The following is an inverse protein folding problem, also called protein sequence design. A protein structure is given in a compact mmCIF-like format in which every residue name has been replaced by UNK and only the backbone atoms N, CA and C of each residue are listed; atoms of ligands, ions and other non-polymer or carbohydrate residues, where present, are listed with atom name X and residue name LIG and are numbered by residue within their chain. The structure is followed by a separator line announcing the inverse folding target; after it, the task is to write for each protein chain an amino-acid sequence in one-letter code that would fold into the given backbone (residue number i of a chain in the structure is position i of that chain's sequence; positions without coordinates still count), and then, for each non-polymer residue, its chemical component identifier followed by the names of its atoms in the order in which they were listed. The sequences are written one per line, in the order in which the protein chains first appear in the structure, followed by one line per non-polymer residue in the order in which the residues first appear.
data_IF_330960015816
#
_entry.id   IF_330960015816
#
_cell.length_a   1.000
_cell.length_b   1.000
_cell.length_c   1.000
_cell.angle_alpha   90.00
_cell.angle_beta   90.00
_cell.angle_gamma   90.00
#
_symmetry.space_group_name_H-M   'P 1'
#
loop_
_entity.id
_entity.type
_entity.pdbx_description
1 polymer ?
#
# COMPACT_ATOMS: atom_id res chain seq x y z
N UNK A 1 16.08 1.00 13.27
CA UNK A 1 16.24 0.30 11.84
C UNK A 1 15.85 1.61 11.17
N UNK A 2 16.44 1.11 9.77
CA UNK A 2 16.28 2.73 8.54
C UNK A 2 14.80 2.33 7.84
N UNK A 3 14.24 0.82 7.73
CA UNK A 3 13.35 0.63 6.88
C UNK A 3 12.44 -0.81 7.42
N UNK A 4 11.46 -1.24 7.05
CA UNK A 4 10.70 -1.92 7.79
C UNK A 4 10.72 -2.56 5.94
N UNK A 5 11.11 -4.17 5.95
CA UNK A 5 11.12 -5.06 4.71
C UNK A 5 10.16 -6.07 4.85
N UNK A 6 9.38 -5.84 3.89
CA UNK A 6 8.03 -7.52 3.87
C UNK A 6 8.59 -7.96 2.48
N UNK A 7 9.04 -9.39 2.29
CA UNK A 7 8.96 -10.21 1.18
C UNK A 7 8.15 -11.25 1.23
N UNK A 8 6.99 -11.41 -0.11
CA UNK A 8 6.75 -12.50 -0.38
C UNK A 8 7.36 -13.19 -1.67
N UNK A 9 7.98 -14.45 -0.85
CA UNK A 9 9.09 -15.20 -1.54
C UNK A 9 8.46 -16.48 -2.32
N UNK A 10 8.53 -16.64 -3.58
CA UNK A 10 8.05 -17.92 -4.47
C UNK A 10 6.84 -17.92 -4.10
N UNK A 11 5.44 -16.99 -4.21
CA UNK A 11 4.06 -17.36 -4.15
C UNK A 11 3.90 -17.65 -5.22
N UNK A 12 2.22 -18.32 -5.64
CA UNK A 12 2.26 -19.14 -6.62
C UNK A 12 0.12 -18.57 -6.79
N UNK A 13 0.04 -18.23 -8.00
CA UNK A 13 -1.42 -17.88 -7.49
C UNK A 13 -2.27 -19.65 -7.76
N UNK A 14 -3.01 -19.34 -7.18
CA UNK A 14 -4.07 -20.01 -6.54
C UNK A 14 -4.74 -20.92 -7.46
N UNK A 15 -5.30 -19.85 -8.99
CA UNK A 15 -6.04 -20.90 -9.59
C UNK A 15 -4.92 -20.97 -10.91
N UNK A 16 -3.90 -20.44 -10.87
CA UNK A 16 -2.76 -20.70 -12.19
C UNK A 16 -1.87 -21.03 -11.64
N UNK A 17 -1.35 -22.24 -10.37
CA UNK A 17 0.31 -23.01 -10.27
C UNK A 17 0.92 -22.84 -11.37
N UNK A 18 0.87 -23.56 -12.47
CA UNK A 18 1.88 -23.35 -13.81
C UNK A 18 2.28 -22.68 -13.95
N UNK A 19 1.59 -21.06 -14.06
CA UNK A 19 2.35 -20.02 -14.22
C UNK A 19 3.34 -19.39 -13.75
N UNK A 20 3.91 -20.09 -12.59
CA UNK A 20 5.31 -20.14 -12.11
C UNK A 20 5.01 -19.06 -10.57
N UNK A 21 5.91 -18.95 -10.11
CA UNK A 21 6.37 -18.04 -8.42
C UNK A 21 6.32 -16.72 -9.05
N UNK A 22 5.74 -15.88 -7.84
CA UNK A 22 5.77 -14.36 -7.59
C UNK A 22 6.75 -13.94 -6.58
N UNK A 23 7.88 -13.15 -6.73
CA UNK A 23 8.58 -12.63 -5.69
C UNK A 23 8.70 -11.00 -6.02
N UNK A 24 8.36 -10.67 -4.71
CA UNK A 24 7.99 -9.18 -4.53
C UNK A 24 8.19 -8.70 -2.83
N UNK A 25 8.53 -7.19 -3.01
CA UNK A 25 8.42 -6.68 -1.71
C UNK A 25 7.59 -5.47 -1.56
N UNK A 26 7.56 -5.30 -0.25
CA UNK A 26 7.23 -3.79 0.11
C UNK A 26 8.17 -3.34 1.43
N UNK A 27 8.64 -2.09 1.02
CA UNK A 27 9.90 -1.70 1.98
C UNK A 27 9.20 -0.08 2.12
N UNK A 28 8.95 0.12 3.68
CA UNK A 28 8.59 1.32 4.49
C UNK A 28 10.12 1.81 5.10
N UNK A 29 10.56 2.81 4.22
CA UNK A 29 11.29 3.61 4.88
C UNK A 29 11.55 4.76 5.70
N UNK A 30 12.07 5.21 6.85
CA UNK A 30 11.94 5.85 7.96
C UNK A 30 11.32 7.55 7.24
N UNK A 31 12.00 7.81 6.12
CA UNK A 31 11.61 8.78 5.45
C UNK A 31 10.19 9.13 5.33
N UNK A 32 9.47 8.08 4.99
CA UNK A 32 7.87 8.20 4.52
C UNK A 32 7.68 7.51 3.26
N UNK A 33 9.11 7.02 2.42
CA UNK A 33 8.99 6.49 1.08
C UNK A 33 8.42 5.12 1.39
N UNK A 34 7.81 4.72 0.76
CA UNK A 34 7.45 3.43 0.50
C UNK A 34 7.79 2.48 -0.76
N UNK A 35 8.39 1.86 -0.88
CA UNK A 35 8.95 0.97 -2.21
C UNK A 35 7.93 -0.32 -2.13
N UNK A 36 7.59 -0.72 -3.14
CA UNK A 36 7.49 -1.75 -3.70
C UNK A 36 8.49 -2.29 -4.98
N UNK A 37 8.83 -3.37 -4.86
CA UNK A 37 9.96 -3.86 -5.48
C UNK A 37 9.55 -5.06 -5.99
N UNK A 38 9.47 -5.57 -7.62
CA UNK A 38 9.07 -6.94 -8.28
C UNK A 38 10.17 -7.46 -9.06
N UNK A 39 10.58 -8.55 -8.28
CA UNK A 39 11.96 -9.58 -8.36
C UNK A 39 11.53 -10.28 -9.74
N UNK A 40 10.51 -11.28 -9.45
CA UNK A 40 9.99 -11.85 -9.88
C UNK A 40 8.62 -12.13 -10.40
N UNK A 41 8.20 -11.92 -11.81
CA UNK A 41 7.12 -11.55 -12.00
C UNK A 41 6.63 -12.47 -13.18
N UNK A 42 6.51 -13.77 -13.44
CA UNK A 42 6.42 -14.68 -14.86
C UNK A 42 5.54 -14.50 -15.82
N UNK A 43 4.25 -13.91 -15.59
CA UNK A 43 3.30 -13.66 -16.70
C UNK A 43 3.07 -11.61 -16.23
N UNK A 44 2.48 -11.34 -16.97
CA UNK A 44 2.27 -9.87 -17.19
C UNK A 44 0.78 -9.28 -16.07
N UNK A 45 0.49 -9.03 -15.14
CA UNK A 45 -0.29 -8.25 -14.35
C UNK A 45 -1.15 -8.02 -14.95
N UNK A 46 -1.77 -7.96 -16.06
CA UNK A 46 -2.87 -7.52 -17.11
C UNK A 46 -3.75 -9.19 -17.46
N UNK A 47 -2.34 -9.58 -17.30
CA UNK A 47 -3.58 -11.43 -17.92
C UNK A 47 -3.63 -12.37 -16.79
N UNK A 48 -3.66 -11.50 -15.37
CA UNK A 48 -4.27 -12.41 -14.09
C UNK A 48 -5.64 -12.40 -14.43
N UNK A 49 -6.13 -13.25 -13.96
CA UNK A 49 -7.33 -13.71 -14.14
C UNK A 49 -8.49 -12.62 -12.90
N UNK A 50 -9.34 -11.87 -13.27
CA UNK A 50 -9.87 -11.04 -12.36
C UNK A 50 -11.10 -11.87 -12.03
N UNK A 51 -11.76 -12.82 -12.87
CA UNK A 51 -13.24 -14.13 -12.43
C UNK A 51 -13.49 -14.54 -11.17
N UNK A 52 -12.31 -14.45 -10.36
CA UNK A 52 -12.93 -15.13 -8.85
C UNK A 52 -12.66 -13.97 -8.16
N UNK A 53 -11.13 -13.31 -7.84
CA UNK A 53 -10.99 -12.09 -7.62
C UNK A 53 -10.27 -10.94 -7.97
N UNK A 54 -10.57 -9.58 -7.53
CA UNK A 54 -10.03 -8.33 -8.64
C UNK A 54 -8.65 -8.58 -8.15
N UNK A 55 -7.49 -8.52 -9.22
CA UNK A 55 -6.06 -7.84 -9.33
C UNK A 55 -6.11 -6.65 -9.07
N UNK A 56 -5.38 -6.15 -7.92
CA UNK A 56 -5.47 -4.84 -7.96
C UNK A 56 -3.56 -4.71 -7.30
N UNK A 57 -3.21 -3.22 -7.96
CA UNK A 57 -1.83 -2.81 -7.58
C UNK A 57 -1.90 -1.33 -6.91
N UNK A 58 -1.54 -1.31 -5.51
CA UNK A 58 -1.19 -0.15 -5.83
C UNK A 58 -1.60 0.23 -3.84
N UNK A 59 -1.86 0.88 -3.39
CA UNK A 59 -1.88 1.33 -1.91
C UNK A 59 -3.20 1.69 -1.66
N UNK A 60 -4.07 1.28 -0.64
CA UNK A 60 -5.23 1.10 -0.17
C UNK A 60 -5.12 1.58 1.55
N UNK A 61 -5.88 2.36 1.94
CA UNK A 61 -6.13 2.56 3.13
C UNK A 61 -7.59 2.08 3.58
N UNK A 62 -7.60 1.52 5.00
CA UNK A 62 -9.22 0.65 5.26
C UNK A 62 -9.02 0.28 6.45
N UNK A 63 -10.05 -0.20 6.93
CA UNK A 63 -10.35 -0.88 7.96
C UNK A 63 -10.86 -2.10 7.84
N UNK A 64 -11.12 -3.23 9.20
CA UNK A 64 -11.20 -4.30 9.08
C UNK A 64 -12.60 -4.65 10.04
N UNK A 65 -13.48 -4.84 9.42
CA UNK A 65 -14.99 -5.13 10.68
C UNK A 65 -14.66 -7.06 10.57
N UNK A 66 -14.76 -8.00 12.22
CA UNK A 66 -14.93 -9.18 11.58
C UNK A 66 -15.96 -9.41 12.45
N UNK A 67 -16.85 -10.12 11.71
CA UNK A 67 -18.63 -10.61 11.75
C UNK A 67 -17.79 -12.03 12.14
N UNK A 68 -18.71 -12.17 13.67
CA UNK A 68 -19.20 -13.76 13.90
C UNK A 68 -20.65 -14.22 13.15
N UNK A 69 -20.14 -15.05 12.23
CA UNK A 69 -21.49 -15.84 11.27
C UNK A 69 -22.28 -16.55 12.65
N UNK A 70 -23.43 -16.17 13.30
CA UNK A 70 -24.45 -16.52 14.11
C UNK A 70 -24.34 -18.28 14.01
N UNK A 71 -24.95 -18.72 12.50
CA UNK A 71 -25.50 -19.52 12.01
C UNK A 71 -24.28 -20.93 12.15
N UNK A 72 -23.32 -20.69 12.06
CA UNK A 72 -21.95 -21.21 12.08
C UNK A 72 -21.05 -20.79 13.61
N UNK A 73 -20.89 -21.85 13.98
CA UNK A 73 -20.04 -21.91 15.75
C UNK A 73 -18.58 -21.89 15.13
N UNK A 74 -18.02 -20.90 15.80
CA UNK A 74 -15.79 -20.92 15.17
C UNK A 74 -16.08 -20.17 13.70
N UNK A 75 -16.82 -19.72 12.75
CA UNK A 75 -16.94 -18.87 11.67
C UNK A 75 -16.76 -17.51 11.35
N UNK A 76 -15.53 -16.47 11.28
CA UNK A 76 -15.10 -15.18 11.47
C UNK A 76 -15.15 -14.96 10.13
N UNK A 77 -16.21 -14.01 9.62
CA UNK A 77 -16.14 -13.30 8.29
C UNK A 77 -15.62 -12.21 8.49
N UNK A 78 -14.39 -12.03 7.74
CA UNK A 78 -13.48 -10.86 7.82
C UNK A 78 -13.86 -9.71 6.55
N UNK A 79 -14.19 -8.20 6.89
CA UNK A 79 -14.70 -7.61 5.95
C UNK A 79 -13.56 -6.39 6.01
N UNK A 80 -12.84 -6.13 4.57
CA UNK A 80 -12.15 -5.09 4.71
C UNK A 80 -12.98 -3.97 3.98
N UNK A 81 -12.94 -2.88 4.24
CA UNK A 81 -13.71 -1.74 3.81
C UNK A 81 -12.87 -0.10 3.71
N UNK A 82 -12.59 -0.62 2.23
CA UNK A 82 -11.51 0.41 2.02
C UNK A 82 -12.29 1.69 1.48
N UNK A 83 -11.24 2.56 2.17
CA UNK A 83 -12.26 4.22 1.77
C UNK A 83 -11.13 4.88 0.72
N UNK A 84 -9.94 4.51 0.67
CA UNK A 84 -8.90 5.84 -0.19
C UNK A 84 -8.11 4.45 -0.73
N UNK A 85 -7.61 4.86 -2.10
CA UNK A 85 -6.53 4.04 -2.85
C UNK A 85 -5.71 4.85 -3.55
N UNK A 86 -4.74 4.72 -4.10
CA UNK A 86 -3.80 5.04 -4.99
C UNK A 86 -3.08 4.01 -5.98
N UNK A 87 -4.33 4.09 -7.07
CA UNK A 87 -3.56 2.51 -8.04
C UNK A 87 -3.02 3.44 -9.00
N UNK A 88 -1.84 2.05 -8.92
CA UNK A 88 -0.78 2.02 -9.82
C UNK A 88 -1.21 1.15 -11.27
N UNK A 89 -0.59 1.60 -12.42
CA UNK A 89 -1.18 1.05 -13.98
C UNK A 89 -0.58 -0.42 -13.53
N UNK A 90 -1.30 -1.27 -14.02
CA UNK A 90 -0.73 -2.61 -14.16
C UNK A 90 0.25 -3.03 -14.96
N UNK A 91 0.17 -2.18 -16.51
CA UNK A 91 0.84 -2.45 -17.29
C UNK A 91 2.20 -2.56 -17.23
N UNK A 92 2.68 -1.28 -15.95
CA UNK A 92 4.06 -0.81 -15.71
C UNK A 92 4.53 -1.46 -14.48
N UNK A 93 3.65 -2.99 -14.02
CA UNK A 93 4.57 -3.97 -13.27
C UNK A 93 5.10 -5.29 -13.91
N UNK A 94 6.28 -4.54 -13.99
CA UNK A 94 7.22 -6.01 -14.86
C UNK A 94 8.12 -6.67 -13.85
N UNK A 95 9.02 -7.43 -14.52
CA UNK A 95 9.92 -8.21 -14.01
C UNK A 95 10.88 -7.36 -13.70
N UNK A 96 11.86 -7.58 -12.94
CA UNK A 96 13.01 -6.82 -12.12
C UNK A 96 12.32 -5.04 -12.25
N UNK A 97 11.15 -4.71 -11.88
CA UNK A 97 10.90 -3.26 -11.56
C UNK A 97 10.92 -3.27 -9.88
N UNK A 98 10.50 -1.38 -9.68
CA UNK A 98 9.88 -1.12 -8.49
C UNK A 98 9.19 0.08 -8.93
N UNK A 99 8.32 0.32 -8.08
CA UNK A 99 7.94 1.50 -7.77
C UNK A 99 7.70 2.15 -6.34
N UNK A 100 8.57 3.84 -6.67
CA UNK A 100 8.56 4.48 -5.21
C UNK A 100 6.92 5.26 -5.20
N UNK A 101 6.62 5.30 -4.20
CA UNK A 101 5.85 6.42 -3.78
C UNK A 101 7.05 7.43 -2.92
N UNK A 102 6.88 8.47 -3.09
CA UNK A 102 7.05 9.79 -2.29
C UNK A 102 5.91 10.56 -1.59
N UNK A 103 6.54 10.45 -0.33
CA UNK A 103 4.99 11.04 0.64
C UNK A 103 5.37 12.77 -0.03
N UNK A 104 4.46 13.22 0.06
CA UNK A 104 3.85 14.39 -0.32
C UNK A 104 3.78 15.49 0.96
N UNK A 105 4.38 16.49 1.16
CA UNK A 105 4.64 17.57 2.50
C UNK A 105 3.36 17.28 3.28
N UNK A 106 3.54 17.65 4.52
CA UNK A 106 2.25 17.84 5.08
C UNK A 106 2.56 18.73 6.46
N UNK A 107 1.70 18.84 7.15
CA UNK A 107 2.01 20.59 8.25
C UNK A 107 2.77 20.15 8.91
N UNK A 108 2.82 18.39 9.71
CA UNK A 108 3.45 18.29 10.53
C UNK A 108 5.27 18.08 10.03
N UNK A 109 5.62 18.66 9.09
CA UNK A 109 7.20 18.47 8.49
C UNK A 109 7.64 20.05 9.27
N UNK A 110 6.66 21.25 9.19
CA UNK A 110 7.43 22.07 9.85
C UNK A 110 7.35 22.50 11.05
N UNK A 111 8.48 22.80 11.65
CA UNK A 111 9.31 23.24 13.28
C UNK A 111 8.74 24.55 13.33
N UNK A 112 8.40 25.19 12.87
CA UNK A 112 8.14 26.49 13.23
C UNK A 112 6.89 27.23 12.75
N UNK A 113 6.27 28.18 13.38
CA UNK A 113 4.85 28.79 13.46
C UNK A 113 4.64 29.47 11.99
N UNK A 114 5.64 30.45 11.11
CA UNK A 114 5.92 30.70 10.35
C UNK A 114 5.99 29.87 9.07
N UNK A 115 6.58 29.22 9.02
CA UNK A 115 6.50 28.43 7.59
C UNK A 115 5.54 27.34 7.67
N UNK A 116 4.23 27.08 8.79
CA UNK A 116 3.63 26.17 9.08
C UNK A 116 2.80 27.30 8.33
N UNK A 117 2.70 27.88 8.84
CA UNK A 117 0.90 28.80 8.60
C UNK A 117 1.22 29.48 6.99
N UNK A 118 2.21 29.53 6.30
CA UNK A 118 2.14 29.98 4.83
C UNK A 118 2.56 29.17 4.14
N UNK A 119 2.96 28.15 4.64
CA UNK A 119 2.84 26.72 3.75
C UNK A 119 1.68 26.72 2.60
N UNK A 120 2.05 26.52 1.23
CA UNK A 120 0.99 26.44 0.43
C UNK A 120 1.90 24.48 -0.10
N UNK A 121 1.12 23.87 0.48
CA UNK A 121 1.91 22.25 0.10
C UNK A 121 0.37 21.64 -0.06
N UNK A 122 -0.66 22.14 -0.24
CA UNK A 122 -2.30 21.88 -0.48
C UNK A 122 -2.93 21.38 0.64
N UNK A 123 -2.31 21.84 1.41
CA UNK A 123 -3.48 21.47 3.06
C UNK A 123 -3.30 22.60 3.67
N UNK A 124 -4.31 23.24 4.61
CA UNK A 124 -4.53 24.61 5.23
C UNK A 124 -3.99 24.11 6.45
N UNK A 125 -2.55 24.41 6.88
CA UNK A 125 -1.93 24.05 7.75
C UNK A 125 -2.20 25.29 9.19
N UNK A 126 -2.11 24.57 10.07
CA UNK A 126 -2.23 25.61 11.68
C UNK A 126 -1.34 24.98 12.82
N UNK A 127 -0.73 25.99 13.31
CA UNK A 127 0.42 26.22 14.19
C UNK A 127 -0.03 25.79 15.57
N UNK A 128 -0.12 24.65 16.21
CA UNK A 128 -0.23 24.73 17.35
C UNK A 128 0.86 24.82 18.56
N UNK A 129 1.13 25.96 19.26
CA UNK A 129 2.20 26.62 19.88
C UNK A 129 2.27 25.96 21.55
N UNK A 130 1.70 25.06 22.18
CA UNK A 130 1.61 23.77 22.67
C UNK A 130 2.40 22.52 22.74
N UNK A 131 1.90 22.27 21.07
CA UNK A 131 3.21 21.34 20.42
C UNK A 131 3.96 21.63 19.63
N UNK A 132 4.44 22.70 19.37
CA UNK A 132 5.16 23.51 18.36
C UNK A 132 5.27 22.52 17.24
N UNK A 133 3.84 22.34 16.96
CA UNK A 133 3.88 21.79 15.29
C UNK A 133 2.27 22.45 15.26
#
# INVERSE_FOLDING_TARGET
GTALVVQWDHVHLQDNYNLGSFTFQATLLNDGRIIFGYKEIPVAVTQISSTNHPVKVGLSDAFVVVHRIQQIPNVRRRTIYEYHRVELQMSKITNLSAVEMIPLPTCLQFTSCGPCVTAQIGFNCSWCSKLQR
#
